data_IF_151872497491
#
_entry.id   IF_151872497491
#
_cell.length_a   1.000
_cell.length_b   1.000
_cell.length_c   1.000
_cell.angle_alpha   90.00
_cell.angle_beta   90.00
_cell.angle_gamma   90.00
#
_symmetry.space_group_name_H-M   'P 1'
#
loop_
_entity.id
_entity.type
_entity.pdbx_description
1 polymer ?
#
# COMPACT_ATOMS: atom_id res chain seq x y z
N UNK A 1 13.55 2.24 0.03
CA UNK A 1 12.51 2.92 -0.94
C UNK A 1 11.18 2.27 -0.54
N UNK A 2 10.35 2.60 0.21
CA UNK A 2 9.03 2.05 1.32
C UNK A 2 7.72 2.77 0.30
N UNK A 3 7.09 1.86 0.37
CA UNK A 3 5.69 0.92 -0.44
C UNK A 3 4.69 1.22 0.76
N UNK A 4 3.83 1.81 -0.05
CA UNK A 4 2.38 2.33 1.04
C UNK A 4 1.23 1.80 -0.08
N UNK A 5 0.43 0.83 1.18
CA UNK A 5 -1.15 0.81 0.65
C UNK A 5 -2.01 1.76 0.91
N UNK A 6 -2.62 1.71 0.05
CA UNK A 6 -3.59 2.89 -0.20
C UNK A 6 -5.04 2.91 0.02
N UNK A 7 -6.10 3.28 0.63
CA UNK A 7 -7.35 3.15 0.76
C UNK A 7 -8.30 4.79 0.52
N UNK A 8 -8.62 4.19 -0.75
CA UNK A 8 -9.69 6.19 -0.82
C UNK A 8 -8.55 7.40 -0.44
N UNK A 9 -7.34 7.15 -1.29
CA UNK A 9 -5.95 8.36 -0.90
C UNK A 9 -5.53 8.06 0.59
N UNK A 10 -5.95 7.11 1.44
CA UNK A 10 -5.46 7.36 2.80
C UNK A 10 -4.21 6.06 2.82
N UNK A 11 -3.47 6.54 3.45
CA UNK A 11 -2.24 5.72 3.54
C UNK A 11 -2.76 4.83 5.11
N UNK A 12 -2.89 3.43 4.59
CA UNK A 12 -3.35 1.91 5.40
C UNK A 12 -1.95 1.68 6.45
N UNK A 13 -0.90 1.27 5.43
CA UNK A 13 0.34 0.86 5.77
C UNK A 13 1.74 0.80 4.90
N UNK A 14 2.30 0.56 5.20
CA UNK A 14 4.01 0.85 4.71
C UNK A 14 4.90 -0.43 4.84
N UNK A 15 5.87 -0.97 4.33
CA UNK A 15 6.65 -1.80 3.20
C UNK A 15 7.89 -1.29 3.35
N UNK A 16 8.79 -2.13 3.17
CA UNK A 16 10.36 -1.97 2.75
C UNK A 16 10.56 -2.97 1.52
N UNK A 17 9.68 -3.88 1.73
CA UNK A 17 9.52 -4.79 0.32
C UNK A 17 8.10 -4.60 -0.24
N UNK A 18 8.27 -4.12 -2.05
CA UNK A 18 7.08 -4.10 -2.57
C UNK A 18 6.04 -5.41 -3.18
N UNK A 19 7.08 -6.68 -2.44
CA UNK A 19 6.09 -8.00 -2.74
C UNK A 19 5.60 -8.32 -1.23
N UNK A 20 5.62 -7.68 -0.49
CA UNK A 20 5.06 -7.52 0.98
C UNK A 20 3.79 -7.12 0.60
N UNK A 21 3.80 -5.34 0.25
CA UNK A 21 2.86 -4.36 -0.29
C UNK A 21 1.98 -5.04 -0.69
N UNK A 22 2.18 -5.71 -2.05
CA UNK A 22 1.23 -6.66 -2.90
C UNK A 22 0.88 -7.43 -2.40
N UNK A 23 1.05 -8.24 -1.89
CA UNK A 23 0.68 -9.56 -0.94
C UNK A 23 -0.41 -9.59 -0.17
N UNK A 24 -0.07 -8.07 0.81
CA UNK A 24 -0.97 -7.76 2.05
C UNK A 24 -2.41 -7.16 0.91
N UNK A 25 -1.61 -5.83 0.19
CA UNK A 25 -3.09 -5.39 -0.38
C UNK A 25 -4.01 -6.35 -1.35
N UNK A 26 -3.77 -7.40 -1.89
CA UNK A 26 -4.66 -8.09 -2.36
C UNK A 26 -5.19 -9.70 -1.06
N UNK A 27 -4.69 -9.23 -0.42
CA UNK A 27 -5.11 -10.37 1.17
C UNK A 27 -6.39 -9.42 1.63
N UNK A 28 -6.25 -8.12 1.82
CA UNK A 28 -7.08 -6.73 2.16
C UNK A 28 -8.19 -6.58 1.15
N UNK A 29 -7.90 -6.54 0.52
CA UNK A 29 -8.79 -6.02 -1.50
C UNK A 29 -9.90 -7.39 -1.43
N UNK A 30 -9.08 -8.44 -1.10
CA UNK A 30 -10.16 -9.50 -1.03
C UNK A 30 -11.32 -10.09 -0.18
N UNK A 31 -10.80 -9.36 1.41
CA UNK A 31 -11.40 -9.21 2.76
C UNK A 31 -12.53 -8.15 2.60
N UNK A 32 -11.96 -7.44 2.08
CA UNK A 32 -12.73 -5.83 2.17
C UNK A 32 -13.87 -5.99 0.81
N UNK A 33 -13.32 -6.31 -0.35
CA UNK A 33 -14.21 -6.05 -1.06
C UNK A 33 -13.85 -5.22 -2.05
N UNK A 34 -12.81 -4.11 -1.61
CA UNK A 34 -12.51 -2.59 -1.76
C UNK A 34 -11.25 -3.05 -2.79
N UNK A 35 -10.95 -2.22 -3.72
CA UNK A 35 -9.98 -2.24 -4.14
C UNK A 35 -8.63 -1.31 -3.70
N UNK A 36 -7.44 -1.65 -3.13
CA UNK A 36 -6.54 -1.46 -2.91
C UNK A 36 -5.36 -0.68 -3.06
N UNK A 37 -4.56 0.42 -2.98
CA UNK A 37 -3.59 0.63 -4.30
C UNK A 37 -1.91 0.38 -3.86
N UNK A 38 -1.32 0.29 -4.51
CA UNK A 38 0.28 0.20 -3.51
C UNK A 38 0.81 1.62 -4.57
N UNK A 39 1.55 2.10 -3.52
CA UNK A 39 2.41 3.51 -4.24
C UNK A 39 4.02 3.60 -3.71
N UNK A 40 4.60 3.95 -4.03
CA UNK A 40 5.84 4.27 -3.56
C UNK A 40 5.51 5.43 -2.84
N UNK A 41 6.07 5.36 -1.66
CA UNK A 41 6.18 6.48 -0.83
C UNK A 41 7.66 7.08 -1.02
N UNK A 42 7.24 8.31 -1.70
CA UNK A 42 8.42 9.26 -1.82
C UNK A 42 8.41 10.30 -0.64
N UNK A 43 9.95 10.33 0.10
CA UNK A 43 10.06 11.02 1.08
C UNK A 43 9.30 12.47 0.12
N UNK A 44 9.03 13.12 0.66
CA UNK A 44 8.47 14.19 0.54
C UNK A 44 10.10 15.23 0.32
N UNK A 45 10.70 15.68 -0.69
CA UNK A 45 11.66 16.61 -0.60
C UNK A 45 11.22 17.93 -0.02
N UNK A 46 11.54 18.03 1.48
CA UNK A 46 11.91 19.44 1.54
C UNK A 46 13.15 20.52 0.89
#
# INVERSE_FOLDING_TARGET
>A
MRFGIYLGGELMEDYDDILKAYEDAIYVTKESGIPHEVKIIKPEKN
#
